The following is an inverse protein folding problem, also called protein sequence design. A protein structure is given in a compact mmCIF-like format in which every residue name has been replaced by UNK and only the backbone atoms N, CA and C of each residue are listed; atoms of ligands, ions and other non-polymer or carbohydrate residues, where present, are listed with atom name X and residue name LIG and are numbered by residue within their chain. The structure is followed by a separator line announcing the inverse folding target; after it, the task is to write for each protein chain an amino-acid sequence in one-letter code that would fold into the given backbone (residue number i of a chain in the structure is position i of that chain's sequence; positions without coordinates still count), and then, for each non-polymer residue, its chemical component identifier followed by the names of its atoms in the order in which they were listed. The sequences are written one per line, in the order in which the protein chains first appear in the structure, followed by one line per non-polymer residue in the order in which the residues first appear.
data_IF_231173673264
#
_entry.id   IF_231173673264
#
_cell.length_a   1.000
_cell.length_b   1.000
_cell.length_c   1.000
_cell.angle_alpha   90.00
_cell.angle_beta   90.00
_cell.angle_gamma   90.00
#
_symmetry.space_group_name_H-M   'P 1'
#
loop_
_entity.id
_entity.type
_entity.pdbx_description
1 polymer ?
#
# COMPACT_ATOMS: atom_id res chain seq x y z
N UNK A 1 -77.19 -9.66 -27.41
CA UNK A 1 -76.47 -9.27 -26.32
C UNK A 1 -76.72 -8.80 -24.77
N UNK A 2 -77.54 -8.24 -24.77
CA UNK A 2 -78.10 -7.10 -23.70
C UNK A 2 -78.33 -8.66 -22.10
N UNK A 3 -79.04 -9.91 -23.29
CA UNK A 3 -79.22 -11.07 -21.93
C UNK A 3 -78.02 -11.56 -21.17
N UNK A 4 -76.26 -11.34 -22.18
CA UNK A 4 -75.71 -12.39 -21.40
C UNK A 4 -75.12 -11.61 -20.57
N UNK A 5 -74.81 -9.95 -20.73
CA UNK A 5 -74.18 -9.34 -19.47
C UNK A 5 -75.45 -9.45 -17.69
N UNK A 6 -76.73 -9.44 -18.59
CA UNK A 6 -77.85 -9.67 -17.51
C UNK A 6 -77.76 -10.75 -16.62
N UNK A 7 -77.30 -12.05 -17.28
CA UNK A 7 -77.09 -13.21 -16.66
C UNK A 7 -75.96 -13.22 -16.12
N UNK A 8 -75.17 -12.60 -16.40
CA UNK A 8 -73.12 -12.51 -15.75
C UNK A 8 -73.32 -12.03 -14.30
N UNK A 9 -74.20 -10.26 -14.83
CA UNK A 9 -74.13 -10.10 -13.31
C UNK A 9 -75.34 -10.64 -12.49
N UNK A 10 -76.09 -11.52 -12.65
CA UNK A 10 -76.87 -12.06 -11.71
C UNK A 10 -76.55 -13.51 -11.46
N UNK A 11 -75.15 -13.71 -11.74
CA UNK A 11 -74.55 -15.17 -11.23
C UNK A 11 -73.24 -14.73 -10.35
N UNK A 12 -73.62 -15.52 -9.40
CA UNK A 12 -72.32 -14.94 -8.07
C UNK A 12 -71.00 -15.25 -8.47
N UNK A 13 -70.91 -16.47 -9.03
CA UNK A 13 -69.67 -17.63 -9.74
C UNK A 13 -69.05 -16.39 -10.56
N UNK A 14 -69.61 -15.67 -11.90
CA UNK A 14 -69.70 -14.57 -12.17
C UNK A 14 -68.87 -12.85 -11.68
N UNK A 15 -69.04 -12.71 -10.62
CA UNK A 15 -68.93 -11.91 -10.03
C UNK A 15 -67.92 -11.88 -9.24
N UNK A 16 -67.51 -13.52 -8.74
CA UNK A 16 -65.96 -14.04 -7.87
C UNK A 16 -64.74 -13.79 -8.97
N UNK A 17 -65.28 -14.43 -10.48
CA UNK A 17 -64.30 -14.31 -10.94
C UNK A 17 -63.59 -13.42 -11.56
N UNK A 18 -64.32 -11.88 -11.76
CA UNK A 18 -64.15 -10.49 -11.93
C UNK A 18 -63.41 -10.08 -10.71
N UNK A 19 -63.72 -10.31 -9.35
CA UNK A 19 -62.59 -9.74 -8.05
C UNK A 19 -61.27 -10.42 -8.29
N UNK A 20 -61.14 -11.95 -8.84
CA UNK A 20 -59.84 -12.30 -8.83
C UNK A 20 -58.93 -11.66 -10.31
N UNK A 21 -59.53 -11.44 -11.23
CA UNK A 21 -58.89 -10.77 -12.49
C UNK A 21 -58.82 -8.86 -12.18
N UNK A 22 -59.81 -8.01 -11.20
CA UNK A 22 -59.45 -6.91 -10.51
C UNK A 22 -58.03 -7.16 -10.03
N UNK A 23 -58.19 -8.33 -7.96
CA UNK A 23 -56.91 -8.16 -7.47
C UNK A 23 -56.13 -8.55 -8.09
N UNK A 24 -55.77 -9.28 -9.15
CA UNK A 24 -54.13 -9.91 -9.73
C UNK A 24 -53.87 -8.74 -10.83
N UNK A 25 -55.21 -7.85 -11.31
CA UNK A 25 -54.47 -6.56 -12.33
C UNK A 25 -53.96 -5.29 -11.36
N UNK A 26 -54.12 -5.27 -10.25
CA UNK A 26 -53.97 -4.24 -9.16
C UNK A 26 -52.34 -4.77 -8.83
N UNK A 27 -52.62 -6.32 -8.78
CA UNK A 27 -50.95 -6.81 -7.72
C UNK A 27 -49.76 -6.51 -9.20
N UNK A 28 -50.42 -6.43 -10.49
CA UNK A 28 -49.51 -6.64 -11.59
C UNK A 28 -48.99 -5.01 -11.74
N UNK A 29 -50.25 -4.13 -11.68
CA UNK A 29 -50.24 -2.54 -11.73
C UNK A 29 -49.05 -2.27 -10.95
N UNK A 30 -48.99 -2.52 -9.55
CA UNK A 30 -48.00 -2.49 -8.55
C UNK A 30 -46.82 -2.39 -9.00
N UNK A 31 -46.62 -4.09 -9.58
CA UNK A 31 -45.31 -4.34 -10.30
C UNK A 31 -44.63 -3.37 -11.04
N UNK A 32 -45.46 -2.92 -12.13
CA UNK A 32 -44.77 -1.95 -12.57
C UNK A 32 -44.79 -0.84 -11.90
N UNK A 33 -44.88 -0.30 -10.98
CA UNK A 33 -44.86 0.71 -10.37
C UNK A 33 -43.69 0.50 -9.62
N UNK A 34 -43.30 -0.15 -8.99
CA UNK A 34 -42.11 -0.74 -8.05
C UNK A 34 -40.66 -1.22 -9.22
N UNK A 35 -41.04 -1.63 -10.29
CA UNK A 35 -39.93 -1.62 -11.25
C UNK A 35 -39.56 0.14 -11.80
N UNK A 36 -40.51 0.73 -12.04
CA UNK A 36 -39.98 1.97 -12.43
C UNK A 36 -38.88 3.12 -11.23
N UNK A 37 -39.57 2.50 -10.26
CA UNK A 37 -38.71 3.26 -8.68
C UNK A 37 -37.43 2.66 -9.13
N UNK A 38 -37.54 0.93 -8.95
CA UNK A 38 -36.04 0.32 -8.74
C UNK A 38 -35.47 0.70 -10.16
N UNK A 39 -35.71 0.73 -11.32
CA UNK A 39 -34.98 0.98 -12.26
C UNK A 39 -34.23 2.34 -12.33
N UNK A 40 -34.77 3.41 -11.87
CA UNK A 40 -34.52 4.93 -11.69
C UNK A 40 -33.49 4.71 -10.69
N UNK A 41 -33.41 4.23 -9.12
CA UNK A 41 -32.06 3.90 -8.37
C UNK A 41 -31.22 3.26 -9.00
N UNK A 42 -31.60 1.86 -10.18
CA UNK A 42 -30.71 0.98 -10.64
C UNK A 42 -29.43 1.71 -11.58
N UNK A 43 -30.46 2.84 -12.66
CA UNK A 43 -29.46 4.02 -13.42
C UNK A 43 -28.65 5.06 -12.38
N UNK A 44 -29.30 5.32 -11.62
CA UNK A 44 -28.23 6.69 -10.34
C UNK A 44 -27.58 5.51 -9.91
N UNK A 45 -27.00 4.81 -9.39
CA UNK A 45 -26.23 4.08 -9.04
C UNK A 45 -25.09 3.32 -10.28
N UNK A 46 -25.79 3.49 -11.48
CA UNK A 46 -25.25 2.89 -12.61
C UNK A 46 -23.83 4.39 -12.88
N UNK A 47 -24.50 5.77 -13.10
CA UNK A 47 -23.76 6.68 -13.00
C UNK A 47 -22.47 6.97 -12.22
N UNK A 48 -23.30 7.00 -10.61
CA UNK A 48 -22.42 6.97 -9.70
C UNK A 48 -21.59 6.15 -10.23
N UNK A 49 -21.32 4.92 -10.14
CA UNK A 49 -19.78 4.13 -10.09
C UNK A 49 -19.10 4.51 -11.23
N UNK A 50 -19.78 4.51 -12.57
CA UNK A 50 -19.38 5.56 -13.48
C UNK A 50 -18.49 6.51 -13.33
N UNK A 51 -19.36 7.61 -12.63
CA UNK A 51 -18.61 8.75 -11.81
C UNK A 51 -17.09 8.89 -11.37
N UNK A 52 -17.57 7.45 -9.83
CA UNK A 52 -16.40 7.06 -9.35
C UNK A 52 -15.50 6.22 -10.16
N UNK A 53 -15.52 5.66 -11.17
CA UNK A 53 -14.55 5.05 -11.76
C UNK A 53 -13.89 6.22 -12.94
N UNK A 54 -14.43 7.03 -13.48
CA UNK A 54 -14.04 8.40 -14.44
C UNK A 54 -13.04 9.38 -13.63
N UNK A 55 -13.16 9.40 -12.26
CA UNK A 55 -12.33 10.06 -11.14
C UNK A 55 -11.46 9.44 -10.72
N UNK A 56 -11.27 8.10 -10.52
CA UNK A 56 -10.30 7.47 -10.55
C UNK A 56 -9.25 7.82 -11.86
N UNK A 57 -8.47 8.76 -11.69
CA UNK A 57 -7.32 9.17 -12.52
C UNK A 57 -6.28 7.87 -13.09
N UNK A 58 -6.62 7.32 -13.54
CA UNK A 58 -5.36 6.49 -14.28
C UNK A 58 -4.05 7.24 -14.56
N UNK A 59 -3.35 7.37 -13.92
CA UNK A 59 -1.86 8.47 -14.05
C UNK A 59 -1.37 7.79 -15.13
N UNK A 60 -1.20 8.59 -16.22
CA UNK A 60 -0.92 8.72 -17.94
C UNK A 60 0.82 8.38 -17.37
N UNK A 61 0.61 6.60 -17.38
CA UNK A 61 1.97 6.15 -17.46
C UNK A 61 1.80 4.89 -16.35
N UNK A 62 1.60 3.79 -16.55
CA UNK A 62 1.23 2.54 -16.34
C UNK A 62 2.10 2.57 -15.03
N UNK A 63 2.00 2.37 -13.88
CA UNK A 63 2.36 2.26 -12.52
C UNK A 63 2.69 0.76 -12.26
N UNK A 64 3.27 -0.16 -12.69
CA UNK A 64 3.59 -1.49 -12.47
C UNK A 64 3.77 -1.92 -10.98
N UNK A 65 3.24 -2.31 -10.21
CA UNK A 65 3.74 -3.00 -9.01
C UNK A 65 4.92 -3.98 -9.35
N UNK A 66 5.80 -4.49 -9.25
CA UNK A 66 7.15 -5.61 -9.87
C UNK A 66 7.57 -5.96 -8.09
N UNK A 67 7.27 -5.35 -7.18
CA UNK A 67 7.69 -6.24 -5.76
C UNK A 67 7.12 -5.61 -4.64
N UNK A 68 6.61 -6.88 -3.77
CA UNK A 68 5.97 -5.54 -2.30
C UNK A 68 6.23 -7.00 -1.43
N UNK A 69 7.04 -6.34 -0.47
CA UNK A 69 7.41 -7.27 1.19
C UNK A 69 7.29 -6.26 2.31
N UNK A 70 6.14 -6.51 3.02
CA UNK A 70 5.55 -6.42 4.31
C UNK A 70 6.33 -7.15 5.88
N UNK A 71 7.08 -8.42 5.18
CA UNK A 71 7.96 -9.06 5.69
C UNK A 71 7.20 -9.85 7.24
N UNK A 72 6.21 -9.51 6.90
CA UNK A 72 4.87 -10.19 8.18
C UNK A 72 4.44 -11.58 7.69
N UNK A 73 5.30 -12.40 7.26
CA UNK A 73 4.80 -13.86 7.23
C UNK A 73 5.98 -14.45 7.50
N UNK A 74 7.19 -13.58 8.06
CA UNK A 74 8.48 -14.35 7.85
C UNK A 74 9.52 -14.20 6.68
N UNK A 75 8.80 -13.84 5.93
CA UNK A 75 9.44 -14.64 4.60
C UNK A 75 10.17 -13.29 3.64
N UNK A 76 11.79 -13.46 3.45
CA UNK A 76 11.96 -12.24 2.65
C UNK A 76 12.46 -12.58 1.46
N UNK A 77 12.30 -13.63 0.55
CA UNK A 77 12.33 -14.43 -0.68
C UNK A 77 12.73 -13.27 -1.64
N UNK A 78 14.04 -13.81 -2.68
CA UNK A 78 14.21 -12.36 -3.26
C UNK A 78 15.30 -11.50 -2.47
N UNK A 79 15.48 -11.61 -1.54
CA UNK A 79 16.51 -10.62 -0.92
C UNK A 79 17.39 -11.19 -0.55
N UNK A 80 18.83 -10.26 -0.74
CA UNK A 80 19.92 -11.12 -0.15
C UNK A 80 20.59 -10.82 1.20
N UNK A 81 20.83 -11.50 2.22
CA UNK A 81 21.56 -10.64 3.52
C UNK A 81 19.95 -9.76 4.02
N UNK A 82 20.27 -9.74 5.53
CA UNK A 82 19.65 -9.14 6.50
C UNK A 82 18.78 -10.82 7.20
N UNK A 83 17.92 -10.40 8.06
CA UNK A 83 16.85 -11.04 8.53
C UNK A 83 15.64 -10.74 8.97
N UNK A 84 14.54 -11.67 8.66
CA UNK A 84 13.19 -11.20 9.34
C UNK A 84 12.79 -11.47 10.66
N UNK A 85 12.93 -10.11 11.50
CA UNK A 85 12.39 -10.54 13.00
C UNK A 85 11.41 -9.79 13.32
N UNK A 86 10.76 -10.63 14.57
CA UNK A 86 9.41 -10.19 14.88
C UNK A 86 10.11 -9.10 15.88
N UNK A 87 10.35 -7.64 15.86
CA UNK A 87 10.16 -6.83 17.14
C UNK A 87 9.16 -6.39 18.11
N UNK A 88 8.36 -7.05 17.74
CA UNK A 88 7.44 -6.74 18.70
C UNK A 88 6.80 -5.22 18.64
N UNK A 89 5.95 -4.90 19.59
CA UNK A 89 5.39 -3.84 19.37
C UNK A 89 4.24 -3.36 18.11
N UNK A 90 4.67 -2.02 17.78
CA UNK A 90 3.79 -1.53 16.30
C UNK A 90 5.18 -1.87 15.49
N UNK A 91 6.18 -2.19 15.69
CA UNK A 91 7.04 -2.52 14.37
C UNK A 91 6.86 -3.83 14.25
N UNK A 92 6.71 -4.98 14.43
CA UNK A 92 5.85 -6.13 14.19
C UNK A 92 6.80 -6.99 13.58
N UNK A 93 7.36 -7.67 12.47
CA UNK A 93 8.08 -8.36 11.29
C UNK A 93 8.56 -7.26 10.55
N UNK A 94 9.81 -7.15 10.65
CA UNK A 94 10.54 -6.29 9.36
C UNK A 94 12.14 -7.02 9.05
N UNK A 95 12.21 -6.52 7.83
CA UNK A 95 14.03 -7.23 7.57
C UNK A 95 15.44 -6.20 8.46
N UNK A 96 15.51 -6.90 9.24
CA UNK A 96 16.84 -5.91 10.15
C UNK A 96 18.07 -6.55 9.67
N UNK A 97 18.82 -5.55 10.12
CA UNK A 97 20.40 -5.45 9.72
C UNK A 97 21.07 -4.86 10.87
N UNK A 98 21.96 -6.29 11.58
CA UNK A 98 23.02 -5.93 12.45
C UNK A 98 23.74 -5.16 11.87
N UNK A 99 25.07 -5.18 12.88
CA UNK A 99 26.43 -4.32 12.33
C UNK A 99 27.06 -4.99 11.06
N UNK A 100 27.46 -3.74 9.85
CA UNK A 100 28.00 -3.96 9.27
C UNK A 100 27.20 -4.86 7.71
N UNK A 101 26.31 -5.47 7.97
CA UNK A 101 25.48 -6.40 7.14
C UNK A 101 25.04 -5.35 6.41
N UNK A 102 24.27 -6.10 4.94
CA UNK A 102 23.89 -5.31 4.28
C UNK A 102 22.75 -6.47 3.51
N UNK A 103 21.85 -5.85 3.42
CA UNK A 103 20.66 -6.72 2.69
C UNK A 103 20.74 -5.95 1.32
N UNK A 104 19.81 -7.00 0.56
CA UNK A 104 19.23 -6.22 -0.92
C UNK A 104 18.70 -6.74 -2.05
N UNK A 105 17.81 -6.18 -2.43
CA UNK A 105 16.93 -6.68 -3.73
C UNK A 105 17.11 -6.22 -4.92
N UNK A 106 17.06 -7.27 -5.92
CA UNK A 106 17.24 -7.03 -7.28
C UNK A 106 16.04 -6.51 -8.10
N UNK A 107 15.58 -5.72 -8.28
CA UNK A 107 14.63 -5.16 -9.40
C UNK A 107 15.18 -5.50 -10.84
N UNK A 108 14.48 -6.96 -11.13
CA UNK A 108 14.48 -6.44 -12.95
C UNK A 108 13.60 -5.60 -13.64
N UNK A 109 14.75 -4.51 -14.50
CA UNK A 109 13.77 -3.41 -14.87
C UNK A 109 13.18 -4.13 -16.83
N UNK A 110 12.44 -3.84 -17.42
CA UNK A 110 12.33 -3.85 -18.95
C UNK A 110 12.95 -2.79 -19.64
N UNK A 111 13.48 -3.10 -20.70
CA UNK A 111 14.06 -2.32 -21.74
C UNK A 111 12.61 -1.23 -21.97
N UNK A 112 12.71 -0.07 -22.04
CA UNK A 112 11.80 1.27 -22.42
C UNK A 112 11.03 1.96 -21.10
N UNK A 113 11.74 1.38 -19.55
CA UNK A 113 11.08 1.74 -18.98
C UNK A 113 11.11 3.73 -18.31
N UNK A 114 10.39 4.13 -18.00
CA UNK A 114 10.89 5.52 -18.06
C UNK A 114 11.04 5.83 -16.79
N UNK A 115 10.84 5.48 -15.63
CA UNK A 115 11.26 5.57 -14.40
C UNK A 115 10.89 4.09 -13.22
N UNK A 116 11.52 3.84 -12.36
CA UNK A 116 11.80 3.17 -11.69
C UNK A 116 11.45 3.32 -9.90
N UNK A 117 10.78 3.50 -8.95
CA UNK A 117 10.35 3.95 -7.71
C UNK A 117 10.97 2.59 -6.88
N UNK A 118 11.22 2.96 -5.66
CA UNK A 118 11.35 2.00 -4.85
C UNK A 118 11.01 2.46 -3.20
N UNK A 119 9.89 2.11 -2.57
CA UNK A 119 9.09 3.21 -1.74
C UNK A 119 9.13 1.86 -0.39
N UNK A 120 10.32 2.22 1.09
CA UNK A 120 9.70 1.58 1.32
C UNK A 120 10.24 2.59 2.81
N UNK A 121 9.81 1.81 4.48
CA UNK A 121 10.03 2.52 5.87
C UNK A 121 11.54 2.04 5.99
N UNK A 122 12.47 2.98 6.47
CA UNK A 122 13.71 2.65 6.99
C UNK A 122 13.41 2.68 8.58
N UNK A 123 13.59 1.74 9.18
CA UNK A 123 13.40 1.65 10.73
C UNK A 123 14.84 1.98 11.57
N UNK A 124 14.73 3.18 12.36
CA UNK A 124 16.25 3.15 13.63
C UNK A 124 15.40 2.81 14.82
N UNK A 125 15.73 1.72 15.03
CA UNK A 125 15.51 0.91 16.17
C UNK A 125 16.44 0.96 17.52
N UNK A 126 16.19 1.31 18.68
CA UNK A 126 17.05 1.13 20.11
C UNK A 126 17.75 2.70 20.05
N UNK A 127 18.87 1.66 20.53
CA UNK A 127 19.37 3.00 21.22
C UNK A 127 20.64 3.60 20.17
N UNK A 128 20.29 3.72 18.62
CA UNK A 128 21.32 4.08 17.93
C UNK A 128 22.07 5.75 18.14
N UNK A 129 23.15 5.38 18.22
CA UNK A 129 24.18 6.81 18.79
C UNK A 129 24.65 7.63 17.45
N UNK A 130 24.75 8.98 17.66
CA UNK A 130 25.64 9.71 17.15
C UNK A 130 25.68 10.44 17.71
N UNK A 131 27.55 10.48 17.89
CA UNK A 131 27.84 10.98 18.80
C UNK A 131 29.83 10.91 18.76
N UNK A 132 30.26 11.75 19.21
CA UNK A 132 32.03 11.51 18.97
C UNK A 132 32.19 10.33 19.79
N UNK A 133 32.02 10.45 21.14
CA UNK A 133 32.16 9.34 22.13
C UNK A 133 31.89 7.86 21.84
N UNK A 134 30.52 7.73 21.17
CA UNK A 134 30.41 6.02 21.07
C UNK A 134 29.97 5.90 19.43
N UNK A 135 30.23 6.90 18.34
CA UNK A 135 30.33 6.47 17.19
C UNK A 135 29.23 7.06 16.78
N UNK A 136 28.73 7.17 15.22
CA UNK A 136 27.71 7.56 14.48
C UNK A 136 27.60 6.39 13.76
N UNK A 137 26.25 5.54 14.22
CA UNK A 137 25.44 4.35 13.29
C UNK A 137 24.78 5.32 12.33
N UNK A 138 24.41 4.85 11.13
CA UNK A 138 24.43 5.40 10.04
C UNK A 138 23.76 3.95 9.26
N UNK A 139 22.25 4.66 8.25
CA UNK A 139 22.47 3.12 7.26
C UNK A 139 22.20 3.98 6.23
N UNK A 140 22.86 3.02 5.25
CA UNK A 140 22.96 3.98 3.78
C UNK A 140 22.49 2.65 2.97
N UNK A 141 21.51 4.08 2.14
CA UNK A 141 20.80 3.30 0.91
C UNK A 141 21.77 3.37 -0.16
N UNK A 142 22.13 2.30 -0.85
CA UNK A 142 22.60 2.50 -2.29
C UNK A 142 21.81 1.88 -3.73
N UNK A 143 22.01 2.20 -4.39
CA UNK A 143 20.79 1.88 -5.89
C UNK A 143 22.34 1.65 -6.56
N UNK A 144 22.57 0.04 -7.13
CA UNK A 144 23.63 -0.47 -7.91
C UNK A 144 25.19 -0.11 -7.42
N UNK A 145 25.49 -0.23 -5.52
CA UNK A 145 26.39 0.27 -5.21
C UNK A 145 27.02 1.79 -4.83
N UNK A 146 25.99 2.39 -5.45
CA UNK A 146 26.24 3.95 -5.11
C UNK A 146 25.49 4.18 -3.88
N UNK A 147 26.08 4.97 -3.05
CA UNK A 147 25.07 5.58 -1.92
C UNK A 147 24.16 6.35 -2.61
N UNK A 148 22.59 6.63 -2.06
CA UNK A 148 21.91 8.22 -2.47
C UNK A 148 21.50 8.01 -1.51
N UNK A 149 21.47 7.61 -0.14
CA UNK A 149 20.73 8.13 0.85
C UNK A 149 21.35 7.60 2.11
N UNK A 150 22.02 8.40 3.15
CA UNK A 150 22.63 8.07 4.32
C UNK A 150 21.86 8.74 5.19
N UNK A 151 21.46 7.87 6.41
CA UNK A 151 20.35 8.10 7.37
C UNK A 151 21.26 7.86 8.58
N UNK A 152 21.18 8.76 9.22
CA UNK A 152 21.55 8.85 11.08
C UNK A 152 20.85 8.73 11.86
N UNK A 153 20.56 8.11 12.84
CA UNK A 153 19.93 8.03 14.15
C UNK A 153 20.48 8.56 15.20
N UNK A 154 19.73 9.81 15.97
CA UNK A 154 20.42 10.21 17.70
C UNK A 154 19.55 10.24 18.42
N UNK A 155 20.05 9.69 20.00
CA UNK A 155 19.37 9.96 20.28
C UNK A 155 18.02 10.12 21.22
N UNK A 156 16.96 9.82 21.22
CA UNK A 156 15.55 10.66 20.89
C UNK A 156 14.54 10.58 19.17
N UNK A 157 14.79 9.37 18.71
CA UNK A 157 13.69 8.95 17.51
C UNK A 157 14.41 10.14 16.62
N UNK A 158 14.84 11.13 16.32
CA UNK A 158 15.31 11.93 15.71
C UNK A 158 16.03 11.09 14.32
N UNK A 159 15.65 11.06 13.14
CA UNK A 159 16.00 10.18 11.85
C UNK A 159 16.57 11.65 11.25
N UNK A 160 17.98 11.73 10.52
CA UNK A 160 17.98 12.92 9.84
C UNK A 160 18.56 11.91 8.31
N UNK A 161 18.93 12.78 6.83
CA UNK A 161 19.47 12.21 6.08
C UNK A 161 20.25 12.87 5.35
N UNK A 162 21.67 12.55 4.57
CA UNK A 162 22.12 13.51 3.50
C UNK A 162 22.04 12.62 2.45
N UNK A 163 21.63 13.59 1.51
CA UNK A 163 21.50 13.07 0.26
C UNK A 163 22.31 13.49 -0.80
N UNK A 164 23.60 12.75 -0.89
CA UNK A 164 24.02 12.69 -2.84
C UNK A 164 23.37 13.21 -3.49
N UNK A 165 24.14 13.99 -4.35
CA UNK A 165 23.63 14.47 -5.24
C UNK A 165 24.23 13.24 -6.60
N UNK A 166 23.25 12.30 -7.27
CA UNK A 166 23.53 11.37 -7.81
C UNK A 166 22.45 11.66 -9.52
N UNK A 167 23.22 11.49 -10.56
CA UNK A 167 22.29 11.46 -11.86
C UNK A 167 21.44 10.93 -11.76
N UNK A 168 20.15 11.38 -12.25
CA UNK A 168 19.25 10.41 -12.66
C UNK A 168 18.56 9.75 -11.32
N UNK A 169 19.23 10.05 -10.04
CA UNK A 169 18.31 9.39 -9.16
C UNK A 169 17.58 10.30 -7.89
N UNK A 170 16.78 10.40 -7.85
CA UNK A 170 16.11 11.29 -6.99
C UNK A 170 15.57 10.86 -5.26
N UNK A 171 15.96 10.81 -4.59
CA UNK A 171 15.68 10.27 -2.82
C UNK A 171 15.00 11.75 -2.38
N UNK A 172 13.62 11.32 -1.85
CA UNK A 172 13.01 11.48 -1.10
C UNK A 172 12.95 10.71 0.28
N UNK A 173 12.89 11.35 1.69
CA UNK A 173 12.80 10.87 2.95
C UNK A 173 11.98 11.88 3.73
N UNK A 174 10.78 10.87 4.16
CA UNK A 174 9.85 11.37 5.21
C UNK A 174 9.94 11.53 6.18
N UNK A 175 10.31 11.98 7.21
CA UNK A 175 10.75 10.95 8.88
C UNK A 175 9.18 11.66 9.87
N UNK A 176 8.44 10.24 9.91
CA UNK A 176 7.64 10.28 11.25
C UNK A 176 8.13 10.02 12.13
N UNK A 177 8.31 10.88 12.69
CA UNK A 177 8.79 10.65 14.53
C UNK A 177 7.52 10.57 15.75
N UNK A 178 7.10 9.32 14.92
CA UNK A 178 5.96 8.88 16.73
C UNK A 178 6.85 8.72 17.97
N UNK A 179 7.04 9.19 18.82
CA UNK A 179 8.02 9.51 19.78
C UNK A 179 7.32 8.25 20.87
N UNK A 180 7.97 7.37 20.70
CA UNK A 180 7.87 5.63 21.05
C UNK A 180 8.42 4.71 21.79
N UNK A 181 8.62 3.79 22.35
CA UNK A 181 8.74 2.47 21.88
C UNK A 181 7.95 1.79 21.25
N UNK A 182 8.42 1.49 19.84
CA UNK A 182 7.48 1.17 18.36
C UNK A 182 8.39 -0.07 18.56
N UNK A 183 9.19 -1.02 19.21
CA UNK A 183 9.69 -2.20 19.21
C UNK A 183 10.95 -2.16 19.72
N UNK A 184 11.33 -3.52 19.30
CA UNK A 184 12.64 -4.05 19.95
C UNK A 184 13.26 -4.13 21.97
N UNK A 185 13.90 -3.01 21.86
CA UNK A 185 13.92 -2.75 23.48
C UNK A 185 12.76 -1.92 24.27
N UNK A 186 12.23 -2.06 25.10
CA UNK A 186 10.86 -1.01 25.50
C UNK A 186 11.58 -0.47 27.03
N UNK A 187 12.87 0.38 26.33
CA UNK A 187 13.90 1.40 27.01
C UNK A 187 14.52 2.25 26.23
N UNK A 188 14.46 2.42 24.98
CA UNK A 188 14.74 3.45 24.00
C UNK A 188 13.56 3.79 23.21
N UNK A 189 13.76 4.90 22.31
CA UNK A 189 12.87 5.24 21.24
C UNK A 189 13.28 5.08 19.72
N UNK A 190 12.02 4.57 19.18
CA UNK A 190 12.38 4.30 18.13
C UNK A 190 12.16 5.36 16.88
N UNK A 191 12.56 5.45 15.41
CA UNK A 191 12.24 6.29 14.59
C UNK A 191 11.59 5.43 13.45
N UNK A 192 10.73 5.81 12.78
CA UNK A 192 10.36 5.04 11.23
C UNK A 192 10.55 6.03 10.02
N UNK A 193 11.15 6.06 9.27
CA UNK A 193 10.85 6.92 7.67
C UNK A 193 10.67 6.60 6.60
N UNK A 194 9.73 7.56 6.12
CA UNK A 194 9.02 6.56 4.97
C UNK A 194 10.26 7.06 3.63
N UNK A 195 11.34 6.27 2.85
CA UNK A 195 12.07 6.46 2.14
C UNK A 195 11.58 6.06 0.70
N UNK A 196 11.59 6.94 -0.25
CA UNK A 196 11.32 6.76 -1.73
C UNK A 196 12.35 7.02 -2.35
N UNK A 197 12.88 6.27 -3.51
CA UNK A 197 14.24 6.51 -4.36
C UNK A 197 13.44 6.11 -5.58
N UNK A 198 13.63 7.28 -6.92
CA UNK A 198 13.45 6.96 -7.89
C UNK A 198 14.50 7.00 -8.78
N UNK A 199 14.37 6.21 -9.81
CA UNK A 199 15.08 6.45 -10.79
C UNK A 199 15.06 6.28 -12.19
N UNK A 200 15.61 7.37 -13.10
CA UNK A 200 14.87 8.01 -14.15
C UNK A 200 15.80 7.30 -15.21
N UNK A 201 14.91 6.79 -16.08
CA UNK A 201 15.55 6.39 -17.75
C UNK A 201 16.39 4.85 -17.12
N UNK A 202 16.04 3.66 -16.27
CA UNK A 202 16.88 2.96 -15.61
C UNK A 202 17.46 1.97 -17.35
N UNK A 203 18.71 1.57 -17.32
CA UNK A 203 19.13 1.03 -18.82
C UNK A 203 19.32 -0.27 -18.02
N UNK A 204 19.14 -1.00 -17.06
CA UNK A 204 19.11 -2.53 -16.51
C UNK A 204 18.60 -2.76 -15.37
N UNK A 205 18.94 -3.76 -14.61
CA UNK A 205 18.24 -4.61 -13.29
C UNK A 205 18.90 -3.08 -12.38
N UNK A 206 18.08 -2.56 -11.13
CA UNK A 206 18.47 -1.98 -10.40
C UNK A 206 18.74 -2.62 -9.02
N UNK A 207 19.81 -2.76 -8.04
CA UNK A 207 20.30 -3.63 -7.06
C UNK A 207 19.86 -2.33 -6.16
N UNK A 208 18.88 -2.73 -5.34
CA UNK A 208 18.50 -1.87 -4.13
C UNK A 208 19.44 -2.22 -2.84
N UNK A 209 19.52 -1.79 -2.35
CA UNK A 209 20.72 -2.15 -0.79
C UNK A 209 20.77 -1.21 0.26
N UNK A 210 20.65 -1.71 1.31
CA UNK A 210 20.72 -1.22 2.74
C UNK A 210 21.56 -1.87 3.66
N UNK A 211 22.84 -0.76 3.71
CA UNK A 211 24.05 -1.12 4.84
C UNK A 211 23.77 -0.41 5.71
N UNK A 212 24.11 -1.53 7.35
CA UNK A 212 24.15 -1.46 8.30
C UNK A 212 25.56 -0.85 9.10
N UNK A 213 25.13 0.62 9.32
CA UNK A 213 26.61 1.08 9.92
C UNK A 213 26.70 1.08 11.50
N UNK A 214 25.29 0.44 11.83
CA UNK A 214 25.38 0.00 13.37
C UNK A 214 26.77 -0.94 13.81
N UNK A 215 27.02 -0.31 15.38
CA UNK A 215 27.95 -0.99 15.56
C UNK A 215 27.56 -1.64 16.96
N UNK A 216 26.80 -1.81 17.18
CA UNK A 216 25.96 -2.76 18.51
C UNK A 216 25.46 -4.07 17.98
N UNK A 217 25.12 -4.98 19.17
CA UNK A 217 24.36 -6.61 18.74
C UNK A 217 23.15 -5.93 18.01
N UNK A 218 22.44 -6.75 17.22
CA UNK A 218 21.12 -6.24 16.46
C UNK A 218 20.39 -6.21 17.58
N UNK A 219 19.75 -6.77 18.49
CA UNK A 219 18.78 -7.19 19.94
C UNK A 219 19.55 -5.45 20.34
N UNK A 220 20.08 -4.73 20.13
CA UNK A 220 20.86 -3.22 20.99
C UNK A 220 20.73 -2.21 19.99
N UNK A 221 21.31 -2.33 18.68
CA UNK A 221 20.87 -1.57 17.94
C UNK A 221 20.99 -2.15 16.36
N UNK A 222 20.04 -1.71 16.07
CA UNK A 222 19.47 -2.35 14.02
C UNK A 222 19.12 -1.22 13.59
N UNK A 223 18.94 -1.56 12.27
CA UNK A 223 18.76 -0.62 11.00
C UNK A 223 17.50 -1.69 10.49
N UNK A 224 16.66 -0.88 10.05
CA UNK A 224 15.31 -2.41 9.24
C UNK A 224 14.66 -1.99 8.26
N UNK A 225 14.23 -2.77 7.51
CA UNK A 225 13.18 -2.49 6.28
C UNK A 225 12.13 -3.10 5.92
N UNK A 226 10.94 -2.22 6.21
CA UNK A 226 9.85 -2.53 6.43
C UNK A 226 8.78 -1.79 4.82
N UNK A 227 7.68 -2.53 4.91
CA UNK A 227 6.82 -1.97 3.71
C UNK A 227 7.57 -1.57 2.40
N UNK A 228 8.39 -2.60 1.89
CA UNK A 228 9.10 -2.09 0.52
C UNK A 228 8.10 -2.16 -0.46
N UNK A 229 7.85 -1.47 -1.29
CA UNK A 229 7.30 -1.53 -2.48
C UNK A 229 7.87 -1.34 -3.67
N UNK A 230 7.92 -1.74 -4.98
CA UNK A 230 9.15 -1.06 -5.95
C UNK A 230 7.81 -1.41 -7.19
N UNK A 231 7.93 -0.25 -7.80
CA UNK A 231 6.92 -0.03 -8.86
C UNK A 231 8.12 0.49 -10.17
N UNK A 232 7.84 0.14 -11.41
CA UNK A 232 7.97 0.41 -12.94
C UNK A 232 7.33 1.81 -13.40
N UNK A 233 7.20 2.51 -14.29
CA UNK A 233 6.55 3.34 -15.19
C UNK A 233 6.86 3.35 -16.31
N UNK A 234 5.91 3.54 -17.34
CA UNK A 234 5.96 3.41 -18.72
C UNK A 234 7.18 2.36 -19.41
N UNK A 235 6.64 0.92 -20.24
CA UNK A 235 7.09 0.02 -20.73
C UNK A 235 6.35 -0.34 -21.52
#
# INVERSE_FOLDING_TARGET
MINLVKSFATDDGGAVTVDWVVLTSGVVGLGLAVMAVASGGVEDLSVEVAEALADISLVSGQVVEVAFHDFSDGDAAGWLGGRVMDMGGQLGELLVLGPGETAGFTLEVPSGTAEAAMVFDLVAGDSLDNSTRWGTDTATVLINGVPVAIATSARGSQMTFDIPQVDGTMVEATVTVDPGQLGGSGRWYDAVAEVTVTVDQPVGPIDVQLHSGANQNIRDEFWGVDNFNASVTGG
#
